data_IF_538665950685
#
_entry.id   IF_538665950685
#
_cell.length_a   1.000
_cell.length_b   1.000
_cell.length_c   1.000
_cell.angle_alpha   90.00
_cell.angle_beta   90.00
_cell.angle_gamma   90.00
#
_symmetry.space_group_name_H-M   'P 1'
#
loop_
_entity.id
_entity.type
_entity.pdbx_description
1 polymer ?
#
# COMPACT_ATOMS: atom_id res chain seq x y z
N UNK A 1 -20.59 7.66 -8.06
CA UNK A 1 -20.94 9.18 -7.10
C UNK A 1 -22.57 8.36 -6.32
N UNK A 2 -21.98 8.36 -5.20
CA UNK A 2 -22.88 8.45 -4.49
C UNK A 2 -24.06 9.35 -3.78
N UNK A 3 -25.32 9.43 -4.74
CA UNK A 3 -26.34 10.52 -4.33
C UNK A 3 -26.69 10.86 -3.47
N UNK A 4 -26.04 12.11 -2.64
CA UNK A 4 -26.31 12.64 -1.67
C UNK A 4 -27.39 13.31 -1.32
N UNK A 5 -28.97 12.97 -2.23
CA UNK A 5 -30.06 13.53 -2.20
C UNK A 5 -30.82 12.08 -2.47
N UNK A 6 -31.86 12.01 -1.34
CA UNK A 6 -32.57 10.86 -1.10
C UNK A 6 -33.82 11.37 -1.87
N UNK A 7 -34.86 10.76 -2.89
CA UNK A 7 -36.10 10.88 -3.37
C UNK A 7 -37.26 11.02 -2.75
N UNK A 8 -37.15 10.61 -1.20
CA UNK A 8 -38.22 10.97 -0.37
C UNK A 8 -37.99 12.70 0.24
N UNK A 9 -39.51 12.86 0.09
CA UNK A 9 -39.27 14.68 0.13
C UNK A 9 -39.12 15.29 1.77
N UNK A 10 -38.63 14.55 2.78
CA UNK A 10 -38.07 14.61 3.94
C UNK A 10 -36.30 15.14 3.82
N UNK A 11 -36.96 15.90 5.01
CA UNK A 11 -35.21 16.02 5.64
C UNK A 11 -34.20 14.84 5.98
N UNK A 12 -32.68 14.69 5.20
CA UNK A 12 -31.72 13.53 5.47
C UNK A 12 -31.51 13.48 6.55
N UNK A 13 -31.75 14.25 7.84
CA UNK A 13 -31.78 13.74 8.68
C UNK A 13 -32.40 12.83 9.56
N UNK A 14 -33.58 13.04 9.13
CA UNK A 14 -34.64 11.68 8.95
C UNK A 14 -34.36 10.48 8.87
N UNK A 15 -33.05 10.29 7.59
CA UNK A 15 -33.02 8.64 7.14
C UNK A 15 -32.11 7.82 8.48
N UNK A 16 -32.96 6.78 8.04
CA UNK A 16 -32.43 5.64 8.88
C UNK A 16 -31.12 4.39 8.05
N UNK A 17 -30.25 4.70 8.48
CA UNK A 17 -29.53 3.41 7.79
C UNK A 17 -29.13 2.47 9.01
N UNK A 18 -29.92 1.65 8.48
CA UNK A 18 -29.69 0.65 9.13
C UNK A 18 -28.49 -0.16 9.31
N UNK A 19 -27.54 -0.48 8.36
CA UNK A 19 -26.41 -0.77 8.29
C UNK A 19 -25.01 -0.19 9.06
N UNK A 20 -25.59 1.01 9.07
CA UNK A 20 -24.32 2.07 9.91
C UNK A 20 -24.81 2.22 11.15
N UNK A 21 -25.99 2.11 11.64
CA UNK A 21 -26.65 1.87 13.02
C UNK A 21 -25.92 0.54 13.75
N UNK A 22 -26.31 -0.14 12.89
CA UNK A 22 -26.00 -2.12 13.84
C UNK A 22 -25.04 -3.22 13.59
N UNK A 23 -23.66 -2.75 11.99
CA UNK A 23 -23.06 -3.31 11.63
C UNK A 23 -21.92 -2.23 11.85
N UNK A 24 -21.84 -1.51 10.64
CA UNK A 24 -20.32 -0.71 10.31
C UNK A 24 -20.37 0.10 11.67
N UNK A 25 -20.96 1.23 12.37
CA UNK A 25 -20.50 2.02 13.09
C UNK A 25 -20.31 1.58 14.86
N UNK A 26 -20.87 0.44 15.09
CA UNK A 26 -20.73 -0.51 16.22
C UNK A 26 -18.94 -1.17 16.27
N UNK A 27 -18.94 -1.74 14.50
CA UNK A 27 -17.62 -2.59 14.83
C UNK A 27 -16.44 -1.93 14.50
N UNK A 28 -16.80 -0.52 13.56
CA UNK A 28 -15.69 0.45 14.00
C UNK A 28 -15.06 0.81 14.75
N UNK A 29 -15.89 1.79 15.98
CA UNK A 29 -15.24 2.18 16.92
C UNK A 29 -15.29 1.51 18.21
N UNK A 30 -15.87 0.10 18.04
CA UNK A 30 -16.55 -0.68 19.73
C UNK A 30 -15.97 -1.93 18.95
N UNK A 31 -14.92 -2.83 18.31
CA UNK A 31 -14.82 -3.78 18.29
C UNK A 31 -14.45 -5.01 19.14
N UNK A 32 -14.05 -4.53 20.46
CA UNK A 32 -14.01 -5.49 21.51
C UNK A 32 -14.88 -4.74 22.33
N UNK A 33 -15.59 -4.34 22.10
CA UNK A 33 -17.01 -3.84 23.04
C UNK A 33 -18.03 -4.73 22.89
N UNK A 34 -19.25 -4.99 23.73
CA UNK A 34 -20.32 -6.01 23.62
C UNK A 34 -21.12 -5.76 22.31
N UNK A 35 -21.12 -4.28 22.15
CA UNK A 35 -22.05 -4.07 20.88
C UNK A 35 -21.27 -4.44 19.56
N UNK A 36 -19.82 -4.08 19.32
CA UNK A 36 -19.48 -4.34 17.96
C UNK A 36 -19.12 -5.86 18.18
N UNK A 37 -19.03 -7.11 19.32
CA UNK A 37 -19.30 -8.26 19.14
C UNK A 37 -20.94 -9.13 18.84
N UNK A 38 -21.69 -8.04 19.15
CA UNK A 38 -22.91 -8.27 18.99
C UNK A 38 -23.21 -7.79 17.27
N UNK A 39 -22.95 -6.51 17.06
CA UNK A 39 -22.73 -6.57 15.62
C UNK A 39 -21.99 -7.19 14.89
N UNK A 40 -20.67 -8.04 14.95
CA UNK A 40 -20.22 -8.78 14.20
C UNK A 40 -20.72 -10.22 14.49
N UNK A 41 -21.89 -10.80 15.24
CA UNK A 41 -22.12 -11.72 15.19
C UNK A 41 -23.36 -11.66 14.42
N UNK A 42 -24.13 -10.50 14.48
CA UNK A 42 -25.27 -10.15 13.59
C UNK A 42 -24.67 -10.43 11.69
N UNK A 43 -24.07 -9.86 11.33
CA UNK A 43 -22.97 -9.76 10.44
C UNK A 43 -23.04 -11.15 9.93
N UNK A 44 -22.29 -11.78 10.89
CA UNK A 44 -21.68 -13.37 10.73
C UNK A 44 -23.37 -14.09 10.20
N UNK A 45 -23.44 -14.32 11.51
CA UNK A 45 -24.54 -15.38 11.17
C UNK A 45 -26.23 -14.86 10.64
N UNK A 46 -26.43 -13.64 10.22
CA UNK A 46 -27.83 -13.15 9.45
C UNK A 46 -27.74 -12.61 8.00
N UNK A 47 -26.25 -11.91 7.77
CA UNK A 47 -26.12 -11.25 6.55
C UNK A 47 -25.35 -11.99 5.49
N UNK A 48 -24.04 -12.55 6.46
CA UNK A 48 -22.96 -13.20 5.83
C UNK A 48 -23.32 -14.74 5.22
N UNK A 49 -23.56 -15.58 6.24
CA UNK A 49 -24.05 -16.43 6.34
C UNK A 49 -25.38 -17.14 4.73
N UNK A 50 -26.26 -16.03 4.67
CA UNK A 50 -27.00 -16.08 2.91
C UNK A 50 -26.35 -16.24 1.97
N UNK A 51 -25.31 -15.36 1.41
CA UNK A 51 -24.33 -14.51 0.48
C UNK A 51 -23.21 -15.14 0.19
N UNK A 52 -22.54 -15.43 1.36
CA UNK A 52 -20.87 -15.78 1.04
C UNK A 52 -20.66 -17.36 1.64
N UNK A 53 -20.01 -18.24 0.59
CA UNK A 53 -19.59 -19.45 0.54
C UNK A 53 -18.01 -19.18 0.86
N UNK A 54 -18.07 -19.80 2.20
CA UNK A 54 -16.03 -19.86 2.63
C UNK A 54 -15.99 -21.15 2.79
N UNK A 55 -15.00 -21.61 2.02
CA UNK A 55 -14.31 -22.99 2.39
C UNK A 55 -13.01 -22.75 2.68
N UNK A 56 -12.43 -23.38 4.04
CA UNK A 56 -11.03 -23.29 3.81
C UNK A 56 -10.48 -24.62 3.84
N UNK A 57 -9.15 -24.63 3.56
CA UNK A 57 -8.21 -25.36 3.02
C UNK A 57 -8.19 -26.66 4.75
N UNK A 58 -8.34 -26.15 5.92
CA UNK A 58 -8.41 -27.08 7.30
C UNK A 58 -9.83 -27.96 7.20
N UNK A 59 -10.67 -26.86 6.86
CA UNK A 59 -11.99 -27.87 6.51
C UNK A 59 -12.37 -28.84 5.35
N UNK A 60 -11.65 -28.67 4.28
CA UNK A 60 -11.59 -29.44 3.64
C UNK A 60 -9.86 -30.87 3.34
N UNK A 61 -9.27 -30.56 4.31
CA UNK A 61 -7.97 -31.43 4.27
C UNK A 61 -8.48 -32.76 3.35
N UNK A 62 -9.48 -33.18 4.21
CA UNK A 62 -9.74 -34.70 3.50
C UNK A 62 -9.81 -34.80 2.24
N UNK A 63 -10.14 -33.63 1.15
CA UNK A 63 -10.41 -34.11 -0.14
C UNK A 63 -9.37 -33.41 -1.05
N UNK A 64 -8.34 -32.49 -0.12
CA UNK A 64 -7.17 -31.76 -0.61
C UNK A 64 -5.72 -32.31 -0.21
N UNK A 65 -5.74 -33.60 0.48
CA UNK A 65 -4.67 -33.99 0.45
C UNK A 65 -3.38 -32.76 0.52
N UNK A 66 -3.04 -31.97 0.56
CA UNK A 66 -2.42 -31.01 1.25
C UNK A 66 -0.71 -31.49 2.15
N UNK A 67 0.54 -30.96 1.40
CA UNK A 67 1.22 -31.30 2.00
C UNK A 67 1.51 -30.08 3.04
N UNK A 68 2.15 -30.62 4.23
CA UNK A 68 2.73 -29.00 5.29
C UNK A 68 3.10 -27.98 4.17
N UNK A 69 3.01 -26.85 4.87
CA UNK A 69 3.21 -25.74 4.75
C UNK A 69 4.65 -25.55 5.21
N UNK A 70 5.73 -25.45 5.05
CA UNK A 70 6.89 -24.93 5.80
C UNK A 70 7.77 -23.51 4.95
N UNK A 71 7.70 -22.82 6.02
CA UNK A 71 8.24 -21.51 5.95
C UNK A 71 9.45 -21.36 5.96
N UNK A 72 10.34 -20.81 5.71
CA UNK A 72 11.90 -21.00 5.63
C UNK A 72 12.54 -19.22 5.78
N UNK A 73 12.65 -18.55 6.88
CA UNK A 73 13.57 -17.20 6.74
C UNK A 73 14.48 -17.17 6.32
N UNK A 74 15.16 -16.89 5.29
CA UNK A 74 16.31 -16.88 4.47
C UNK A 74 16.90 -15.34 5.14
N UNK A 75 17.62 -14.83 5.37
CA UNK A 75 19.09 -13.65 5.91
C UNK A 75 19.83 -13.77 4.73
N UNK A 76 20.22 -12.51 4.04
CA UNK A 76 21.10 -12.34 3.30
C UNK A 76 21.45 -11.28 3.60
N UNK A 77 22.75 -10.92 3.15
CA UNK A 77 23.66 -9.95 3.74
C UNK A 77 23.67 -8.85 2.37
N UNK A 78 24.05 -7.56 2.71
CA UNK A 78 24.15 -6.77 1.36
C UNK A 78 25.35 -6.93 1.19
N UNK A 79 26.30 -6.63 -0.10
CA UNK A 79 27.75 -6.38 -0.57
C UNK A 79 28.43 -5.09 -0.21
N UNK A 80 29.28 -4.81 -0.46
CA UNK A 80 29.96 -3.47 0.73
C UNK A 80 29.34 -2.32 -0.16
N UNK A 81 29.32 -2.47 -1.61
CA UNK A 81 28.75 -1.22 -2.35
C UNK A 81 27.75 -1.18 -1.99
N UNK A 82 26.73 -1.83 -1.87
CA UNK A 82 25.03 -1.80 -1.40
C UNK A 82 24.92 -1.51 -0.07
N UNK A 83 25.54 -1.87 1.08
CA UNK A 83 25.71 -1.59 1.87
C UNK A 83 25.62 0.20 1.90
N UNK A 84 26.61 0.27 1.69
CA UNK A 84 27.43 1.69 1.30
C UNK A 84 26.07 3.22 0.62
N UNK A 85 25.77 2.34 -0.53
CA UNK A 85 24.09 3.36 -0.70
C UNK A 85 23.51 3.41 -0.04
N UNK A 86 22.85 2.19 0.41
CA UNK A 86 21.92 2.15 1.74
C UNK A 86 22.09 2.79 3.19
N UNK A 87 23.21 2.80 3.79
CA UNK A 87 23.78 3.89 4.41
C UNK A 87 23.64 5.29 4.12
N UNK A 88 23.72 5.49 2.94
CA UNK A 88 23.36 7.10 2.37
C UNK A 88 22.28 7.34 2.10
N UNK A 89 21.37 6.49 2.03
CA UNK A 89 20.14 6.71 1.73
C UNK A 89 19.50 6.59 3.24
N UNK A 90 19.66 5.98 3.77
CA UNK A 90 19.41 6.18 5.67
C UNK A 90 19.32 6.89 5.95
N UNK A 91 20.50 7.43 5.95
CA UNK A 91 21.41 8.89 7.09
C UNK A 91 20.28 10.26 6.31
N UNK A 92 20.11 10.02 4.84
CA UNK A 92 19.41 11.46 4.73
C UNK A 92 17.99 11.15 4.29
N UNK A 93 17.14 10.11 4.82
CA UNK A 93 15.91 9.53 4.91
C UNK A 93 15.50 10.00 6.34
N UNK A 94 16.72 9.90 7.72
CA UNK A 94 16.65 10.05 8.87
C UNK A 94 16.74 11.40 9.12
N UNK A 95 17.43 12.22 8.14
CA UNK A 95 17.69 13.99 8.63
C UNK A 95 16.64 14.45 8.07
N UNK A 96 15.85 13.93 7.08
CA UNK A 96 14.18 14.45 6.60
C UNK A 96 13.34 14.15 7.61
N UNK A 97 13.31 12.94 7.97
CA UNK A 97 12.62 12.62 9.12
C UNK A 97 12.69 13.88 10.32
N UNK A 98 13.68 14.00 10.93
CA UNK A 98 13.79 14.18 11.71
C UNK A 98 13.12 15.94 11.58
N UNK A 99 13.45 16.75 10.35
CA UNK A 99 13.05 17.91 9.97
C UNK A 99 11.58 17.83 10.72
N UNK A 100 10.54 17.01 9.59
CA UNK A 100 9.11 16.84 9.91
C UNK A 100 8.84 16.63 11.96
N UNK A 101 9.77 16.21 12.23
CA UNK A 101 9.15 16.03 13.66
C UNK A 101 10.01 17.43 14.46
N UNK A 102 10.75 17.93 13.97
CA UNK A 102 11.42 19.35 14.64
C UNK A 102 9.98 20.46 14.18
N UNK A 103 9.94 20.26 12.77
CA UNK A 103 8.33 21.47 12.34
C UNK A 103 7.29 20.75 13.59
N UNK A 104 6.96 20.09 13.89
CA UNK A 104 5.90 19.03 14.26
C UNK A 104 4.24 18.92 13.49
N UNK A 105 5.30 18.40 12.35
CA UNK A 105 4.12 18.58 11.20
C UNK A 105 4.04 16.85 10.62
N UNK A 106 4.56 16.14 11.37
CA UNK A 106 4.87 14.65 11.16
C UNK A 106 3.37 13.63 10.73
N UNK A 107 2.45 14.15 11.42
CA UNK A 107 1.03 13.87 10.91
C UNK A 107 0.40 14.03 9.63
N UNK A 108 0.46 15.77 9.22
CA UNK A 108 0.46 16.07 8.34
C UNK A 108 1.20 15.82 7.20
N UNK A 109 2.42 15.48 7.43
CA UNK A 109 3.37 15.13 6.19
C UNK A 109 3.35 13.22 5.77
N UNK A 110 2.58 12.56 6.42
CA UNK A 110 2.26 10.84 6.63
C UNK A 110 3.24 10.08 5.06
N UNK A 111 2.16 11.26 3.75
CA UNK A 111 2.37 10.53 2.42
C UNK A 111 4.21 10.77 2.29
N UNK A 112 4.76 11.75 2.65
CA UNK A 112 6.35 11.36 2.57
C UNK A 112 7.07 11.09 3.04
N UNK A 113 6.94 10.64 4.14
CA UNK A 113 7.12 9.23 5.28
C UNK A 113 7.51 8.12 4.85
N UNK A 114 6.07 7.60 4.35
CA UNK A 114 6.00 6.91 3.47
C UNK A 114 6.64 6.77 2.16
N UNK A 115 7.02 7.58 1.34
CA UNK A 115 7.80 7.62 0.35
C UNK A 115 9.03 7.29 0.63
N UNK A 116 9.48 7.94 2.37
CA UNK A 116 11.09 7.36 2.55
C UNK A 116 11.35 6.38 2.60
N UNK A 117 9.95 5.58 3.51
CA UNK A 117 10.12 4.29 3.89
C UNK A 117 10.16 3.60 3.18
N UNK A 118 9.29 4.16 1.79
CA UNK A 118 9.70 2.83 0.49
C UNK A 118 10.99 3.15 -0.40
N UNK A 119 11.10 4.70 -0.53
CA UNK A 119 12.69 4.12 -1.08
C UNK A 119 13.85 3.19 -0.26
N UNK A 120 13.67 3.45 0.96
CA UNK A 120 14.81 2.57 1.66
C UNK A 120 14.05 0.76 1.57
N UNK A 121 12.78 0.18 1.15
CA UNK A 121 12.71 -0.79 1.39
C UNK A 121 12.78 -1.54 -0.34
N UNK A 122 12.62 -0.35 -1.55
CA UNK A 122 13.67 -0.90 -3.13
C UNK A 122 14.55 -0.69 -2.80
N UNK A 123 15.43 0.32 -1.89
CA UNK A 123 17.05 -0.30 -2.16
C UNK A 123 17.32 -1.85 -1.01
N UNK A 124 16.30 -1.99 -0.74
CA UNK A 124 16.95 -3.84 0.10
C UNK A 124 16.47 -4.68 -1.12
N UNK A 125 15.82 -4.07 -2.35
CA UNK A 125 15.39 -4.70 -3.11
C UNK A 125 16.01 -4.96 -4.19
N UNK A 126 16.57 -3.56 -5.28
CA UNK A 126 17.70 -3.21 -5.60
C UNK A 126 17.89 -2.06 -6.08
N UNK A 127 19.71 -1.57 -5.97
CA UNK A 127 19.40 0.03 -6.14
C UNK A 127 18.94 0.60 -7.45
N UNK A 128 18.82 -0.21 -8.65
CA UNK A 128 18.19 0.92 -9.71
C UNK A 128 16.76 1.09 -9.54
N UNK A 129 15.96 0.19 -8.80
CA UNK A 129 15.11 0.75 -8.58
C UNK A 129 14.69 2.17 -7.50
N UNK A 130 15.70 2.84 -6.95
CA UNK A 130 15.69 4.29 -6.38
C UNK A 130 16.27 5.17 -6.96
N UNK A 131 17.34 4.62 -8.10
CA UNK A 131 18.11 5.56 -8.72
C UNK A 131 17.18 5.70 -9.94
N UNK A 132 16.15 4.68 -11.04
CA UNK A 132 15.74 5.33 -12.25
C UNK A 132 14.08 5.08 -11.52
N UNK A 133 13.87 5.51 -10.28
CA UNK A 133 12.57 5.52 -10.33
C UNK A 133 11.69 6.91 -11.11
N UNK A 134 10.82 7.04 -11.76
CA UNK A 134 10.11 8.68 -12.12
C UNK A 134 9.68 9.20 -11.19
N UNK A 135 9.85 9.16 -9.66
CA UNK A 135 9.34 9.60 -8.63
C UNK A 135 10.88 10.30 -7.86
N UNK A 136 12.12 9.97 -8.61
CA UNK A 136 13.43 10.43 -8.10
C UNK A 136 13.54 11.76 -9.05
N UNK A 137 13.26 10.97 -10.06
CA UNK A 137 13.26 12.54 -11.32
C UNK A 137 12.51 13.93 -10.91
N UNK A 138 11.48 13.91 -10.07
CA UNK A 138 11.29 15.28 -9.60
C UNK A 138 11.37 15.85 -8.47
N UNK A 139 12.51 14.97 -7.86
CA UNK A 139 13.62 15.61 -6.54
C UNK A 139 14.25 16.12 -7.33
N UNK A 140 15.54 16.00 -7.95
CA UNK A 140 16.52 16.29 -8.62
C UNK A 140 15.79 17.64 -9.92
N UNK A 141 16.05 18.89 -9.27
CA UNK A 141 16.53 20.04 -10.40
C UNK A 141 17.24 19.97 -10.98
N UNK A 142 18.55 18.63 -11.37
CA UNK A 142 19.74 18.68 -12.74
C UNK A 142 19.27 18.91 -13.72
N UNK A 143 19.44 20.86 -13.97
CA UNK A 143 19.62 20.79 -15.02
C UNK A 143 20.62 20.45 -15.95
N UNK A 144 20.58 19.44 -16.87
CA UNK A 144 20.83 19.07 -17.85
C UNK A 144 20.29 19.01 -19.31
N UNK A 145 20.73 20.84 -19.61
CA UNK A 145 20.13 20.75 -21.43
C UNK A 145 20.83 19.38 -22.64
N UNK A 146 20.22 18.96 -23.20
CA UNK A 146 20.54 18.17 -24.48
C UNK A 146 20.18 16.68 -23.75
N UNK A 147 18.90 15.55 -24.38
CA UNK A 147 18.71 15.62 -25.29
C UNK A 147 17.53 15.11 -25.90
N UNK A 148 16.23 15.78 -26.70
CA UNK A 148 15.59 15.06 -27.01
C UNK A 148 15.58 13.96 -27.77
N UNK A 149 15.40 13.02 -27.13
CA UNK A 149 15.80 11.07 -27.71
C UNK A 149 15.56 10.15 -26.91
N UNK A 150 14.66 10.72 -25.55
CA UNK A 150 14.40 9.33 -24.73
C UNK A 150 13.14 8.98 -25.23
N UNK A 151 12.65 9.21 -26.83
CA UNK A 151 11.90 7.75 -27.14
C UNK A 151 12.73 6.65 -27.15
N UNK A 152 12.41 6.17 -26.84
CA UNK A 152 12.76 4.32 -26.95
C UNK A 152 14.25 3.73 -26.31
N UNK A 153 14.75 4.22 -25.63
CA UNK A 153 15.77 3.00 -24.40
C UNK A 153 15.09 1.96 -23.66
N UNK A 154 15.49 0.82 -24.25
CA UNK A 154 15.16 -0.05 -23.14
C UNK A 154 15.34 0.09 -21.78
N UNK A 155 14.19 -0.68 -21.25
CA UNK A 155 14.84 -0.03 -19.18
C UNK A 155 15.21 -1.47 -18.78
N UNK A 156 15.45 -2.42 -19.83
CA UNK A 156 16.22 -3.98 -19.08
C UNK A 156 17.46 -3.61 -19.77
N UNK A 157 17.74 -3.85 -20.48
CA UNK A 157 18.77 -4.11 -21.91
C UNK A 157 19.79 -2.75 -22.08
N UNK A 158 18.80 -1.87 -21.93
CA UNK A 158 19.39 -0.46 -22.40
C UNK A 158 19.68 -0.32 -23.65
N UNK A 159 19.15 -1.35 -24.99
CA UNK A 159 19.51 -1.40 -26.51
C UNK A 159 18.31 -0.13 -26.76
N UNK A 160 18.84 0.68 -27.58
CA UNK A 160 17.67 1.75 -28.38
C UNK A 160 17.26 0.84 -29.31
N UNK A 161 15.75 1.15 -29.51
CA UNK A 161 14.55 0.23 -30.10
C UNK A 161 15.26 0.53 -31.80
N UNK A 162 15.21 -0.35 -32.56
CA UNK A 162 14.97 -0.41 -33.73
C UNK A 162 14.12 0.00 -34.34
N UNK A 163 14.14 0.97 -35.54
CA UNK A 163 13.32 1.81 -36.04
C UNK A 163 12.20 0.91 -36.71
N UNK A 164 10.66 1.45 -36.96
CA UNK A 164 9.98 0.48 -37.58
C UNK A 164 10.08 0.36 -38.88
N UNK A 165 9.90 -0.90 -39.26
CA UNK A 165 10.29 -1.68 -40.46
C UNK A 165 8.96 -0.87 -41.10
N UNK A 166 8.73 -0.03 -42.66
CA UNK A 166 7.66 0.77 -43.21
C UNK A 166 8.17 -0.18 -44.31
#
# INVERSE_FOLDING_TARGET
>A
SMKKKCDCGHSSVRHFCWWNKYIATPILYGSASFEGRRAMTLLKEKVLKGIVLRRTKIGRAADLALPPKTVTLRRDSFDRNEMEFYEALYTQSCTQFDSYVVAGTLLNNYAHIFDLLTRLRQAVDHPYLVAFSKTAESREGCKNQQNGAMESQCGICHELAEDVVV
#
